data_IF_238046684789
#
_entry.id   IF_238046684789
#
_cell.length_a   1.000
_cell.length_b   1.000
_cell.length_c   1.000
_cell.angle_alpha   90.00
_cell.angle_beta   90.00
_cell.angle_gamma   90.00
#
_symmetry.space_group_name_H-M   'P 1'
#
loop_
_entity.id
_entity.type
_entity.pdbx_description
1 polymer ?
#
# COMPACT_ATOMS: atom_id res chain seq x y z
N UNK A 1 7.22 -0.77 61.83
CA UNK A 1 8.14 -1.27 60.91
C UNK A 1 7.07 -1.71 59.73
N UNK A 2 6.02 -0.91 58.72
CA UNK A 2 5.47 -1.37 57.85
C UNK A 2 6.20 -1.80 56.34
N UNK A 3 6.33 -3.36 55.84
CA UNK A 3 6.61 -3.46 54.94
C UNK A 3 7.00 -2.75 53.48
N UNK A 4 7.98 -2.27 53.56
CA UNK A 4 8.28 -1.82 52.37
C UNK A 4 8.10 -2.21 51.02
N UNK A 5 8.09 -3.61 51.03
CA UNK A 5 7.49 -4.52 50.31
C UNK A 5 6.61 -4.49 49.59
N UNK A 6 5.65 -4.24 50.46
CA UNK A 6 4.04 -4.40 50.13
C UNK A 6 3.83 -2.88 49.66
N UNK A 7 4.30 -1.81 49.83
CA UNK A 7 4.30 -0.54 49.18
C UNK A 7 4.68 -0.70 47.80
N UNK A 8 5.79 -0.99 47.47
CA UNK A 8 6.36 -1.04 46.38
C UNK A 8 5.63 -2.01 44.83
N UNK A 9 4.89 -3.05 45.93
CA UNK A 9 4.12 -4.40 44.85
C UNK A 9 2.50 -3.53 44.11
N UNK A 10 1.97 -2.76 45.58
CA UNK A 10 0.57 -2.00 45.61
C UNK A 10 1.19 -1.02 44.46
N UNK A 11 2.21 -0.49 44.25
CA UNK A 11 2.75 0.97 43.60
C UNK A 11 2.86 0.35 42.20
N UNK A 12 3.60 -1.14 41.88
CA UNK A 12 3.31 -1.42 40.51
C UNK A 12 2.11 -2.06 39.69
N UNK A 13 1.39 -2.20 40.77
CA UNK A 13 0.41 -3.20 40.18
C UNK A 13 -0.29 -1.75 39.47
N UNK A 14 -0.64 -0.73 40.43
CA UNK A 14 -1.28 0.59 40.33
C UNK A 14 -0.97 1.19 38.70
N UNK A 15 -0.11 0.97 38.72
CA UNK A 15 0.86 1.78 37.42
C UNK A 15 0.46 0.43 36.30
N UNK A 16 0.17 -0.58 36.46
CA UNK A 16 0.05 -1.73 35.57
C UNK A 16 -1.56 -1.32 35.18
N UNK A 17 -2.48 -1.46 36.31
CA UNK A 17 -3.85 -0.94 36.03
C UNK A 17 -4.16 0.76 35.43
N UNK A 18 -3.33 1.60 35.67
CA UNK A 18 -3.81 2.31 35.01
C UNK A 18 -3.02 2.69 32.93
N UNK A 19 -1.89 1.29 32.94
CA UNK A 19 -2.03 1.62 31.15
C UNK A 19 -2.88 0.80 30.96
N UNK A 20 -3.79 -0.12 31.38
CA UNK A 20 -4.89 -0.73 30.30
C UNK A 20 -6.10 -0.04 30.41
N UNK A 21 -6.39 0.93 31.42
CA UNK A 21 -7.38 1.89 30.39
C UNK A 21 -7.45 2.86 29.83
N UNK A 22 -5.73 2.87 29.27
CA UNK A 22 -5.55 3.93 27.82
C UNK A 22 -5.24 3.71 26.78
N UNK A 23 -6.18 2.49 26.66
CA UNK A 23 -6.62 1.96 25.11
C UNK A 23 -8.02 2.60 24.90
N UNK A 24 -8.17 2.94 23.71
CA UNK A 24 -9.15 3.67 23.14
C UNK A 24 -10.16 2.26 22.38
N UNK A 25 -11.30 1.99 22.74
CA UNK A 25 -12.11 1.51 22.39
C UNK A 25 -12.25 1.64 21.03
N UNK A 26 -11.89 0.54 19.84
CA UNK A 26 -12.56 0.86 18.76
C UNK A 26 -13.92 0.40 18.75
N UNK A 27 -14.63 1.53 18.54
CA UNK A 27 -16.23 1.47 18.50
C UNK A 27 -16.32 0.59 17.15
N UNK A 28 -16.99 -0.60 16.75
CA UNK A 28 -17.60 -1.24 15.61
C UNK A 28 -18.63 -0.51 15.74
N UNK A 29 -18.93 0.29 14.53
CA UNK A 29 -20.55 0.78 14.32
C UNK A 29 -20.81 -0.24 13.29
N UNK A 30 -21.69 -0.99 12.94
CA UNK A 30 -22.45 -1.29 12.54
C UNK A 30 -23.87 -0.63 12.33
N UNK A 31 -23.74 -0.07 10.86
CA UNK A 31 -25.23 0.62 10.64
C UNK A 31 -25.46 0.47 8.75
N UNK A 32 -26.51 -0.29 8.72
CA UNK A 32 -27.79 -0.71 8.45
C UNK A 32 -27.57 0.34 6.95
N UNK A 33 -27.84 0.04 5.58
CA UNK A 33 -29.06 0.72 4.88
C UNK A 33 -28.29 0.68 3.53
N UNK A 34 -28.28 -0.23 2.40
CA UNK A 34 -27.81 -0.07 0.81
C UNK A 34 -28.95 0.22 0.45
N UNK A 35 -28.81 1.89 0.37
CA UNK A 35 -29.18 2.77 -0.83
C UNK A 35 -28.40 3.27 -1.73
N UNK A 36 -28.42 3.34 -2.86
CA UNK A 36 -27.10 3.47 -3.85
C UNK A 36 -26.89 5.03 -4.04
N UNK A 37 -25.83 5.14 -2.94
CA UNK A 37 -25.28 6.40 -2.73
C UNK A 37 -24.20 7.04 -4.21
N UNK A 38 -25.21 8.30 -4.84
CA UNK A 38 -24.20 8.83 -6.12
C UNK A 38 -22.70 9.07 -5.43
N UNK A 39 -22.13 8.14 -6.33
CA UNK A 39 -20.73 8.31 -6.35
C UNK A 39 -19.97 9.95 -6.58
N UNK A 40 -19.73 10.31 -5.41
CA UNK A 40 -19.31 12.18 -5.40
C UNK A 40 -17.93 11.94 -6.18
N UNK A 41 -17.97 12.57 -7.07
CA UNK A 41 -17.40 13.23 -8.12
C UNK A 41 -15.92 13.09 -7.78
N UNK A 42 -14.60 11.95 -7.47
CA UNK A 42 -13.30 12.10 -8.42
C UNK A 42 -13.75 12.30 -9.88
N UNK A 43 -12.98 13.58 -10.27
CA UNK A 43 -13.96 14.06 -11.29
C UNK A 43 -13.18 13.39 -12.84
N UNK A 44 -13.32 12.35 -12.59
CA UNK A 44 -12.94 10.74 -13.35
C UNK A 44 -14.34 10.85 -14.07
N UNK A 45 -14.71 10.58 -15.72
CA UNK A 45 -15.82 10.31 -16.17
C UNK A 45 -15.60 8.84 -16.25
N UNK A 46 -15.99 8.16 -15.33
CA UNK A 46 -15.95 6.37 -15.07
C UNK A 46 -17.45 5.74 -15.93
N UNK A 47 -18.01 6.47 -16.24
CA UNK A 47 -19.25 6.61 -17.45
C UNK A 47 -19.01 6.50 -18.80
N UNK A 48 -17.70 7.36 -18.66
CA UNK A 48 -17.80 8.01 -20.12
C UNK A 48 -16.41 6.66 -20.69
N UNK A 49 -15.60 6.01 -19.54
CA UNK A 49 -14.87 5.06 -20.18
C UNK A 49 -15.24 3.72 -20.13
N UNK A 50 -16.16 3.78 -19.50
CA UNK A 50 -17.41 2.23 -19.65
C UNK A 50 -17.91 2.01 -20.97
N UNK A 51 -18.69 3.49 -21.12
CA UNK A 51 -19.60 3.56 -22.48
C UNK A 51 -18.66 3.22 -23.58
N UNK A 52 -17.10 3.94 -23.90
CA UNK A 52 -16.28 4.00 -24.57
C UNK A 52 -15.79 2.14 -25.28
N UNK A 53 -15.43 1.46 -24.36
CA UNK A 53 -15.18 0.16 -24.07
C UNK A 53 -16.18 -0.69 -24.49
N UNK A 54 -17.46 -0.54 -23.65
CA UNK A 54 -18.35 -0.88 -24.02
C UNK A 54 -19.11 -1.14 -25.69
N UNK A 55 -18.31 0.27 -26.02
CA UNK A 55 -19.33 0.43 -27.54
C UNK A 55 -17.46 -0.09 -28.68
N UNK A 56 -16.79 -0.56 -27.90
CA UNK A 56 -15.79 -1.16 -28.88
C UNK A 56 -16.04 -2.40 -28.77
N UNK A 57 -15.66 -3.66 -29.75
CA UNK A 57 -15.89 -4.86 -30.29
C UNK A 57 -14.83 -5.49 -29.52
N UNK A 58 -14.90 -6.32 -28.44
CA UNK A 58 -14.15 -6.73 -27.99
C UNK A 58 -13.50 -6.74 -26.25
N UNK A 59 -14.13 -5.66 -25.97
CA UNK A 59 -13.93 -4.97 -24.42
C UNK A 59 -14.60 -4.87 -23.51
N UNK A 60 -15.95 -5.89 -23.65
CA UNK A 60 -17.04 -5.94 -23.13
C UNK A 60 -16.48 -6.63 -21.03
N UNK A 61 -15.60 -7.30 -21.12
CA UNK A 61 -15.32 -7.98 -19.98
C UNK A 61 -14.36 -6.94 -19.11
N UNK A 62 -13.90 -6.36 -19.86
CA UNK A 62 -12.68 -5.54 -19.21
C UNK A 62 -13.66 -3.60 -19.03
N UNK A 63 -14.69 -3.35 -19.60
CA UNK A 63 -15.79 -2.33 -19.27
C UNK A 63 -16.23 -2.67 -18.38
N UNK A 64 -16.84 -3.78 -17.65
CA UNK A 64 -17.35 -4.26 -16.71
C UNK A 64 -16.21 -4.49 -15.22
N UNK A 65 -15.27 -5.10 -15.53
CA UNK A 65 -14.11 -5.08 -14.61
C UNK A 65 -13.99 -3.73 -13.96
N UNK A 66 -13.71 -2.36 -14.74
CA UNK A 66 -13.48 -1.60 -14.78
C UNK A 66 -14.96 -0.44 -13.86
N UNK A 67 -15.55 -0.32 -14.03
CA UNK A 67 -17.01 -0.38 -13.59
C UNK A 67 -17.12 -0.86 -11.98
N UNK A 68 -16.19 -2.06 -11.73
CA UNK A 68 -16.69 -2.42 -10.60
C UNK A 68 -15.65 -2.13 -9.51
N UNK A 69 -14.43 -1.90 -10.15
CA UNK A 69 -13.38 -1.55 -9.46
C UNK A 69 -12.59 -0.46 -9.35
N UNK A 70 -12.67 0.04 -10.67
CA UNK A 70 -11.78 2.18 -10.56
C UNK A 70 -12.49 2.53 -10.09
N UNK A 71 -13.43 2.69 -9.24
CA UNK A 71 -13.18 3.85 -8.04
C UNK A 71 -12.79 3.79 -6.85
N UNK A 72 -12.61 2.27 -6.29
CA UNK A 72 -12.06 1.91 -5.47
C UNK A 72 -10.32 2.10 -5.54
N UNK A 73 -9.40 1.80 -6.79
CA UNK A 73 -8.39 1.79 -6.76
C UNK A 73 -7.80 3.23 -6.93
N UNK A 74 -8.66 4.10 -7.67
CA UNK A 74 -7.95 5.61 -7.99
C UNK A 74 -8.79 6.86 -6.35
N UNK A 75 -7.83 6.43 -5.98
CA UNK A 75 -7.28 7.44 -4.22
C UNK A 75 -7.85 8.92 -5.05
N UNK A 76 -8.28 9.67 -4.14
CA UNK A 76 -8.80 11.09 -4.35
C UNK A 76 -7.23 11.85 -5.02
N UNK A 77 -6.41 11.43 -5.01
CA UNK A 77 -4.99 11.58 -5.50
C UNK A 77 -4.67 12.08 -7.27
N UNK A 78 -5.31 11.35 -7.54
CA UNK A 78 -4.66 10.92 -8.82
C UNK A 78 -5.54 11.87 -10.25
N UNK A 79 -4.45 12.62 -9.88
CA UNK A 79 -5.30 14.06 -11.41
C UNK A 79 -5.28 13.56 -12.94
N UNK A 80 -4.29 12.27 -12.96
CA UNK A 80 -4.61 12.03 -14.31
C UNK A 80 -3.52 10.53 -14.34
N UNK A 81 -4.13 9.98 -15.41
CA UNK A 81 -3.67 8.18 -15.50
C UNK A 81 -4.13 7.38 -16.69
N UNK A 82 -3.24 6.90 -16.86
CA UNK A 82 -3.34 5.52 -18.06
C UNK A 82 -3.67 4.66 -18.09
N UNK A 83 -4.78 4.01 -18.39
CA UNK A 83 -5.39 2.75 -18.10
C UNK A 83 -5.07 1.80 -18.98
N UNK A 84 -4.60 0.55 -19.18
CA UNK A 84 -4.04 -0.41 -20.45
C UNK A 84 -4.83 -1.24 -19.77
N UNK A 85 -5.72 -1.69 -20.96
CA UNK A 85 -7.36 -2.71 -21.07
C UNK A 85 -7.57 -3.74 -21.66
N UNK A 86 -6.60 -4.66 -21.58
CA UNK A 86 -6.81 -6.10 -21.77
C UNK A 86 -8.22 -6.64 -22.42
N UNK A 87 -7.94 -7.11 -23.98
CA UNK A 87 -9.16 -7.74 -25.02
C UNK A 87 -9.97 -8.80 -24.04
N UNK A 88 -11.11 -8.88 -24.57
CA UNK A 88 -11.78 -9.62 -24.00
C UNK A 88 -11.47 -11.37 -23.98
N UNK A 89 -10.34 -11.77 -24.75
CA UNK A 89 -9.55 -12.92 -25.05
C UNK A 89 -8.69 -13.14 -23.90
N UNK A 90 -7.98 -12.32 -23.68
CA UNK A 90 -7.24 -11.89 -22.47
C UNK A 90 -8.28 -12.91 -21.09
N UNK A 91 -9.28 -12.39 -20.89
CA UNK A 91 -10.08 -12.86 -20.25
C UNK A 91 -10.26 -14.17 -19.82
N UNK A 92 -9.91 -14.76 -21.03
CA UNK A 92 -10.60 -16.51 -21.44
C UNK A 92 -9.22 -17.14 -21.08
N UNK A 93 -8.35 -16.84 -20.95
CA UNK A 93 -6.69 -17.11 -20.43
C UNK A 93 -7.28 -17.23 -19.14
N UNK A 94 -7.08 -16.20 -17.94
CA UNK A 94 -7.26 -15.87 -16.85
C UNK A 94 -7.65 -17.46 -16.31
N UNK A 95 -7.19 -17.61 -15.41
CA UNK A 95 -7.60 -19.16 -14.36
C UNK A 95 -8.24 -18.90 -13.32
N UNK A 96 -8.71 -17.56 -12.96
CA UNK A 96 -9.77 -16.60 -11.88
C UNK A 96 -10.59 -15.44 -12.68
N UNK A 97 -11.70 -15.42 -12.49
CA UNK A 97 -12.69 -14.90 -12.98
C UNK A 97 -13.26 -14.48 -11.56
N UNK A 98 -13.45 -13.05 -11.42
CA UNK A 98 -13.10 -11.90 -11.51
C UNK A 98 -11.38 -11.82 -11.44
N UNK A 99 -11.14 -10.60 -12.21
CA UNK A 99 -9.69 -11.04 -11.97
C UNK A 99 -9.79 -10.05 -10.53
N UNK A 100 -8.73 -10.64 -9.81
CA UNK A 100 -8.30 -9.32 -8.95
C UNK A 100 -8.20 -7.68 -8.83
N UNK A 101 -8.10 -7.12 -7.64
CA UNK A 101 -8.35 -5.57 -7.74
C UNK A 101 -6.62 -5.39 -7.79
N UNK A 102 -5.78 -5.86 -7.17
CA UNK A 102 -4.46 -6.07 -7.32
C UNK A 102 -3.53 -5.86 -9.11
N UNK A 103 -4.36 -7.00 -9.88
CA UNK A 103 -3.86 -7.34 -11.04
C UNK A 103 -4.62 -6.29 -12.12
N UNK A 104 -5.76 -5.40 -11.56
CA UNK A 104 -6.20 -4.35 -12.49
C UNK A 104 -4.95 -2.83 -12.38
N UNK A 105 -4.84 -2.98 -10.55
CA UNK A 105 -4.18 -1.96 -10.29
C UNK A 105 -3.03 -1.87 -11.24
N UNK A 106 -1.81 -3.03 -11.55
CA UNK A 106 -1.18 -3.26 -12.45
C UNK A 106 -1.15 -2.87 -13.60
N UNK A 107 -2.27 -2.89 -14.16
CA UNK A 107 -2.67 -2.36 -15.60
C UNK A 107 -2.61 -0.48 -15.61
N UNK A 108 -2.84 -0.49 -14.73
CA UNK A 108 -2.99 1.58 -14.32
C UNK A 108 -1.79 2.22 -14.07
N UNK A 109 -1.21 3.14 -14.98
CA UNK A 109 -0.20 3.74 -14.60
C UNK A 109 -0.70 5.10 -14.07
N UNK A 110 -0.16 6.05 -12.76
CA UNK A 110 -0.24 7.34 -12.83
C UNK A 110 0.17 8.43 -13.48
N UNK A 111 0.48 8.28 -14.98
CA UNK A 111 0.87 9.27 -15.48
C UNK A 111 0.37 9.29 -16.77
N UNK A 112 -0.07 9.93 -17.29
CA UNK A 112 -0.77 10.08 -18.77
C UNK A 112 0.18 9.67 -19.87
N UNK A 113 0.19 9.16 -20.49
CA UNK A 113 1.00 8.26 -21.32
C UNK A 113 0.29 8.28 -22.87
N UNK A 114 0.65 9.45 -23.36
CA UNK A 114 0.25 9.54 -25.06
C UNK A 114 0.77 8.36 -25.47
N UNK A 115 0.49 8.14 -26.95
CA UNK A 115 0.81 7.06 -27.98
C UNK A 115 2.27 7.44 -28.08
N UNK A 116 2.81 8.83 -28.31
CA UNK A 116 4.44 9.23 -28.59
C UNK A 116 5.32 8.39 -27.60
N UNK A 117 4.77 9.22 -26.22
CA UNK A 117 5.85 8.62 -25.14
C UNK A 117 5.69 7.14 -25.13
N UNK A 118 5.01 6.19 -25.50
CA UNK A 118 5.01 5.02 -25.75
C UNK A 118 5.96 4.42 -26.85
N UNK A 119 5.56 5.08 -28.20
CA UNK A 119 6.23 4.66 -28.92
C UNK A 119 8.10 5.13 -28.99
N UNK A 120 7.95 6.51 -28.52
CA UNK A 120 9.46 6.88 -27.89
C UNK A 120 9.85 6.05 -26.85
N UNK A 121 9.11 5.39 -26.04
CA UNK A 121 10.02 4.20 -25.31
C UNK A 121 9.99 2.69 -25.86
N UNK A 122 9.35 2.44 -26.51
CA UNK A 122 9.56 1.66 -27.51
C UNK A 122 10.26 1.29 -28.48
N UNK A 123 10.49 2.45 -29.12
CA UNK A 123 11.71 2.96 -30.16
C UNK A 123 13.28 2.60 -29.80
N UNK A 124 13.22 3.81 -28.30
CA UNK A 124 14.60 3.96 -27.73
C UNK A 124 14.79 2.38 -27.02
N UNK A 125 15.89 1.57 -27.30
CA UNK A 125 16.66 0.83 -26.89
C UNK A 125 16.75 0.78 -25.30
N UNK A 126 16.16 1.48 -24.80
CA UNK A 126 15.99 1.34 -23.24
C UNK A 126 15.44 0.47 -23.04
N UNK A 127 16.07 -0.59 -22.78
CA UNK A 127 15.87 -2.13 -21.80
C UNK A 127 15.58 -2.04 -21.05
N UNK A 128 15.27 -0.95 -20.12
CA UNK A 128 15.19 -0.38 -19.05
C UNK A 128 14.18 0.63 -18.78
N UNK A 129 13.62 1.08 -19.51
CA UNK A 129 12.24 2.27 -19.59
C UNK A 129 11.71 1.18 -18.04
N UNK A 130 11.37 2.19 -17.12
CA UNK A 130 10.28 1.88 -16.23
C UNK A 130 9.28 2.77 -16.08
N UNK A 131 8.01 2.13 -16.00
CA UNK A 131 6.65 2.80 -16.11
C UNK A 131 5.97 2.44 -14.95
N UNK A 132 6.03 3.47 -13.86
CA UNK A 132 5.26 3.07 -12.59
C UNK A 132 3.55 2.78 -12.36
N UNK A 133 3.17 1.92 -11.53
CA UNK A 133 1.70 1.28 -12.32
C UNK A 133 0.69 2.27 -10.73
N UNK A 134 -0.29 1.65 -10.38
CA UNK A 134 -0.64 1.53 -9.09
C UNK A 134 -0.81 0.81 -8.12
N UNK A 135 0.13 -0.48 -8.38
CA UNK A 135 0.39 -1.36 -7.92
C UNK A 135 1.71 -1.31 -7.43
N UNK A 136 2.00 -0.57 -6.17
CA UNK A 136 3.43 0.07 -5.40
C UNK A 136 4.37 -0.85 -5.52
N UNK A 137 5.82 -0.65 -6.24
CA UNK A 137 6.77 -1.47 -6.00
C UNK A 137 7.13 -2.52 -7.16
N UNK A 138 5.92 -2.19 -8.28
CA UNK A 138 5.75 -2.89 -9.51
C UNK A 138 5.77 -2.25 -10.75
N UNK A 139 6.37 -1.31 -11.35
CA UNK A 139 6.74 -1.12 -12.42
C UNK A 139 6.75 -1.81 -13.79
N UNK A 140 6.33 -1.43 -14.78
CA UNK A 140 6.13 -1.81 -16.02
C UNK A 140 7.63 -1.90 -16.38
N UNK A 141 8.43 -3.13 -16.81
CA UNK A 141 9.72 -2.81 -17.41
C UNK A 141 9.86 -3.67 -18.85
N UNK A 142 11.02 -3.23 -19.25
CA UNK A 142 11.02 -3.31 -21.15
C UNK A 142 9.35 -2.98 -21.56
N UNK A 143 9.49 -3.11 -22.79
CA UNK A 143 8.44 -3.29 -24.11
C UNK A 143 7.38 -3.59 -23.46
N UNK A 144 6.30 -2.84 -22.65
CA UNK A 144 5.38 -2.92 -21.63
C UNK A 144 5.04 -4.69 -21.55
N UNK A 145 5.74 -4.82 -20.69
CA UNK A 145 5.83 -6.55 -20.34
C UNK A 145 5.64 -7.45 -21.65
N UNK A 146 6.15 -7.02 -22.45
CA UNK A 146 5.80 -8.21 -23.43
C UNK A 146 4.46 -8.13 -24.69
N UNK A 147 3.48 -7.06 -23.85
CA UNK A 147 2.11 -7.11 -24.34
C UNK A 147 2.31 -5.57 -25.06
N UNK A 148 1.72 -6.13 -26.22
CA UNK A 148 1.08 -4.99 -27.00
C UNK A 148 -0.11 -4.64 -27.28
N UNK A 149 0.47 -2.95 -27.58
CA UNK A 149 -0.73 -1.75 -27.50
C UNK A 149 -1.58 -2.39 -29.07
N UNK A 150 -2.82 -2.80 -29.00
CA UNK A 150 -3.78 -3.11 -30.30
C UNK A 150 -4.35 -1.80 -30.89
N UNK A 151 -4.86 -1.52 -29.57
CA UNK A 151 -5.66 -0.22 -29.86
C UNK A 151 -5.29 1.21 -28.78
N UNK A 152 -5.00 2.13 -29.86
CA UNK A 152 -4.48 3.02 -29.13
C UNK A 152 -5.91 3.84 -28.95
N UNK A 153 -5.96 4.88 -27.78
CA UNK A 153 -6.88 6.44 -27.32
C UNK A 153 -8.35 5.81 -27.66
N UNK A 154 -8.47 4.39 -27.22
CA UNK A 154 -9.94 4.45 -27.12
C UNK A 154 -11.17 5.28 -26.18
N UNK A 155 -10.41 5.72 -25.19
CA UNK A 155 -10.77 7.05 -24.41
C UNK A 155 -9.78 7.89 -24.08
N UNK A 156 -10.12 8.99 -24.16
CA UNK A 156 -9.11 10.26 -23.81
C UNK A 156 -9.82 11.56 -23.69
N UNK A 157 -9.73 11.75 -22.09
CA UNK A 157 -10.40 13.16 -21.98
C UNK A 157 -9.50 14.18 -21.33
N UNK A 158 -8.33 14.57 -21.62
CA UNK A 158 -6.52 14.91 -21.45
C UNK A 158 -6.24 14.96 -20.43
N UNK A 159 -6.91 13.61 -19.40
CA UNK A 159 -6.92 13.20 -17.76
C UNK A 159 -6.57 12.13 -17.67
N UNK A 160 -7.56 11.10 -18.52
CA UNK A 160 -7.29 9.80 -18.46
C UNK A 160 -7.54 9.03 -19.76
N UNK A 161 -6.09 8.22 -20.08
CA UNK A 161 -6.03 7.75 -21.41
C UNK A 161 -6.73 6.35 -21.09
N UNK A 162 -6.83 5.64 -22.26
CA UNK A 162 -7.62 4.64 -22.47
C UNK A 162 -6.70 3.73 -23.30
N UNK A 163 -5.59 2.88 -23.27
CA UNK A 163 -5.69 2.37 -24.98
C UNK A 163 -5.75 0.57 -23.96
N UNK A 164 -6.01 0.28 -25.75
CA UNK A 164 -6.11 -1.59 -25.53
C UNK A 164 -5.29 -2.37 -26.16
N UNK A 165 -4.63 -3.28 -25.56
CA UNK A 165 -3.68 -4.45 -25.02
C UNK A 165 -3.99 -5.78 -25.49
N UNK A 166 -3.81 -6.61 -25.85
CA UNK A 166 -3.70 -8.15 -26.30
C UNK A 166 -3.65 -8.94 -24.73
N UNK A 167 -2.79 -8.60 -23.91
CA UNK A 167 -2.95 -9.79 -23.17
C UNK A 167 -2.94 -8.79 -21.65
N UNK A 168 -3.22 -9.77 -20.38
CA UNK A 168 -2.71 -9.30 -19.42
C UNK A 168 -1.20 -8.94 -19.03
N UNK A 169 -0.89 -8.05 -18.35
CA UNK A 169 0.81 -7.79 -17.39
C UNK A 169 0.80 -8.74 -16.37
N UNK A 170 1.69 -9.25 -16.93
CA UNK A 170 2.17 -10.50 -15.65
C UNK A 170 3.32 -10.09 -14.60
N UNK A 171 2.99 -9.63 -13.17
CA UNK A 171 3.95 -9.23 -12.03
C UNK A 171 5.40 -10.24 -12.49
N UNK A 172 4.91 -11.55 -12.71
CA UNK A 172 5.96 -12.54 -12.56
C UNK A 172 6.85 -11.97 -13.28
N UNK A 173 6.77 -11.48 -14.51
CA UNK A 173 7.67 -11.33 -15.80
C UNK A 173 8.67 -10.38 -15.40
N UNK A 174 8.08 -9.37 -14.25
CA UNK A 174 9.17 -8.19 -13.97
C UNK A 174 10.24 -9.14 -12.64
N UNK A 175 9.94 -9.84 -11.94
CA UNK A 175 10.68 -10.60 -11.15
C UNK A 175 11.21 -11.60 -11.85
N UNK A 176 10.94 -12.29 -12.88
CA UNK A 176 12.10 -13.37 -13.88
C UNK A 176 12.83 -12.64 -14.50
N UNK A 177 12.88 -11.13 -15.15
CA UNK A 177 13.49 -11.06 -16.26
C UNK A 177 14.43 -9.27 -15.71
N UNK A 178 14.04 -8.65 -14.52
CA UNK A 178 14.73 -8.35 -13.69
C UNK A 178 14.11 -8.00 -12.07
N UNK A 179 15.24 -9.41 -11.78
CA UNK A 179 15.29 -9.60 -10.05
C UNK A 179 15.79 -8.43 -9.60
N UNK A 180 16.98 -7.48 -9.89
CA UNK A 180 17.92 -6.61 -9.20
C UNK A 180 16.45 -5.48 -9.10
N UNK A 181 15.81 -5.63 -9.98
CA UNK A 181 14.70 -4.25 -9.23
C UNK A 181 13.89 -3.78 -8.15
N UNK A 182 13.51 -5.18 -7.38
CA UNK A 182 13.27 -5.03 -6.01
C UNK A 182 13.95 -4.30 -5.46
N UNK A 183 15.57 -3.87 -4.80
CA UNK A 183 16.42 -3.46 -4.17
C UNK A 183 16.44 -1.89 -4.57
N UNK A 184 15.71 -1.15 -5.08
CA UNK A 184 16.05 0.21 -5.25
C UNK A 184 14.66 1.21 -4.40
N UNK A 185 13.82 0.70 -3.95
CA UNK A 185 12.60 1.09 -3.42
C UNK A 185 12.71 1.03 -1.89
N UNK A 186 13.88 0.58 -1.13
CA UNK A 186 13.83 0.21 -0.19
C UNK A 186 14.80 1.37 0.32
N UNK A 187 15.65 1.79 -0.89
CA UNK A 187 16.80 2.90 -0.20
C UNK A 187 16.25 4.46 -0.34
N UNK A 188 15.32 4.57 -0.90
CA UNK A 188 14.45 5.65 -1.58
C UNK A 188 13.45 6.23 -0.69
N UNK A 189 12.78 5.05 0.69
CA UNK A 189 11.95 4.96 1.54
C UNK A 189 12.59 5.15 2.96
N UNK A 190 13.81 5.32 3.04
CA UNK A 190 14.20 5.52 4.33
C UNK A 190 15.06 6.58 4.21
N UNK A 191 14.54 7.04 3.61
CA UNK A 191 15.42 8.85 3.40
C UNK A 191 14.38 9.90 3.54
N UNK A 192 13.34 9.50 3.15
CA UNK A 192 12.04 10.63 3.71
C UNK A 192 11.19 9.87 4.96
N UNK A 193 11.82 8.65 4.93
CA UNK A 193 11.19 8.29 6.25
C UNK A 193 11.96 8.32 7.63
N UNK A 194 12.77 9.47 7.87
CA UNK A 194 13.61 10.06 9.30
C UNK A 194 12.30 10.54 9.46
N UNK A 195 11.57 9.57 10.01
CA UNK A 195 10.69 10.63 11.59
C UNK A 195 11.30 11.10 12.73
N UNK A 196 11.54 12.40 12.45
CA UNK A 196 12.54 12.77 13.54
C UNK A 196 11.30 12.85 15.25
N UNK A 197 11.37 12.19 15.54
CA UNK A 197 11.04 11.93 17.00
C UNK A 197 11.16 12.78 17.92
N UNK A 198 12.10 13.45 17.77
CA UNK A 198 12.31 14.64 18.42
C UNK A 198 11.22 15.93 18.84
N UNK A 199 10.27 16.16 18.27
CA UNK A 199 9.21 16.96 18.30
C UNK A 199 8.12 16.39 17.70
N UNK A 200 7.71 15.04 18.49
CA UNK A 200 5.89 14.89 18.41
C UNK A 200 5.86 14.03 19.57
N UNK A 201 4.88 15.07 19.92
CA UNK A 201 3.85 14.83 21.81
C UNK A 201 3.91 13.47 21.92
N UNK A 202 3.55 12.43 21.02
CA UNK A 202 3.04 11.10 21.30
C UNK A 202 4.59 10.72 21.22
N UNK A 203 5.68 11.02 20.10
CA UNK A 203 6.63 9.94 20.17
C UNK A 203 8.21 10.10 21.63
N UNK A 204 7.46 11.21 22.51
CA UNK A 204 8.03 11.95 23.40
C UNK A 204 7.85 10.85 24.80
N UNK A 205 6.41 11.03 24.72
CA UNK A 205 5.53 9.89 25.38
C UNK A 205 5.94 8.33 25.50
N UNK A 206 6.43 7.50 24.62
CA UNK A 206 7.04 6.02 23.58
C UNK A 206 7.72 6.02 24.28
N UNK A 207 9.18 7.02 24.18
CA UNK A 207 10.35 7.26 24.70
C UNK A 207 10.26 7.25 26.07
N UNK A 208 9.69 8.10 26.66
CA UNK A 208 9.73 8.23 27.93
C UNK A 208 9.42 7.14 28.97
N UNK A 209 7.82 6.49 28.42
CA UNK A 209 7.46 4.96 28.96
C UNK A 209 8.86 4.02 28.83
N UNK A 210 9.33 3.45 28.30
CA UNK A 210 10.73 2.95 27.36
C UNK A 210 11.41 3.10 28.67
N UNK A 211 11.94 4.08 28.55
CA UNK A 211 13.16 4.72 29.55
C UNK A 211 12.24 4.47 30.96
N UNK A 212 11.20 4.78 31.85
CA UNK A 212 11.08 4.23 32.74
C UNK A 212 11.27 3.08 32.97
N UNK A 213 10.30 2.08 32.02
CA UNK A 213 10.62 0.52 31.99
C UNK A 213 11.95 -0.07 32.68
N UNK A 214 13.06 0.71 31.21
CA UNK A 214 14.68 0.16 31.21
C UNK A 214 14.77 0.37 32.74
N UNK A 215 14.85 1.72 33.50
CA UNK A 215 15.15 1.89 34.71
C UNK A 215 14.60 0.99 35.99
N UNK A 216 13.46 0.88 35.56
CA UNK A 216 12.74 0.02 36.43
C UNK A 216 13.04 -1.97 36.89
N UNK A 217 13.26 -1.97 35.75
CA UNK A 217 13.91 -2.87 35.36
C UNK A 217 15.78 -3.47 36.05
N UNK A 218 16.45 -2.29 35.67
CA UNK A 218 18.11 -2.29 36.49
C UNK A 218 17.99 -2.18 37.65
N UNK A 219 16.78 -1.33 38.16
CA UNK A 219 16.32 -1.24 39.51
C UNK A 219 15.96 -2.72 40.61
N UNK A 220 15.37 -3.56 39.81
CA UNK A 220 14.79 -4.96 40.22
C UNK A 220 15.44 -5.66 39.83
N UNK A 221 16.65 -5.52 39.21
CA UNK A 221 18.02 -6.51 39.06
C UNK A 221 18.97 -6.04 40.16
N UNK A 222 18.82 -5.23 40.56
CA UNK A 222 19.94 -4.44 41.15
C UNK A 222 19.66 -4.70 42.89
N UNK A 223 18.24 -4.89 43.14
CA UNK A 223 17.73 -4.69 44.45
C UNK A 223 18.28 -6.90 44.75
N UNK A 224 17.72 -7.20 43.64
CA UNK A 224 18.00 -8.87 43.48
C UNK A 224 19.14 -9.23 43.94
N UNK A 225 19.96 -8.58 43.15
CA UNK A 225 21.97 -8.95 43.53
C UNK A 225 22.04 -8.42 44.79
N UNK A 226 21.82 -7.13 45.26
CA UNK A 226 21.87 -6.61 46.58
C UNK A 226 21.77 -7.85 47.69
N UNK A 227 20.40 -8.38 47.13
CA UNK A 227 20.29 -9.29 48.42
C UNK A 227 20.98 -10.52 49.00
N UNK A 228 21.98 -10.92 48.05
CA UNK A 228 22.64 -12.02 47.89
C UNK A 228 23.71 -12.07 48.44
N UNK A 229 24.07 -10.91 49.04
CA UNK A 229 25.52 -10.93 49.77
C UNK A 229 25.64 -10.07 51.40
N UNK A 230 25.22 -11.31 52.00
CA UNK A 230 24.76 -11.01 53.67
C UNK A 230 25.56 -12.30 54.09
N UNK A 231 27.01 -12.55 54.54
CA UNK A 231 27.18 -12.99 55.71
C UNK A 231 26.83 -14.86 55.52
N UNK A 232 28.07 -15.41 55.20
CA UNK A 232 28.70 -16.94 55.59
C UNK A 232 29.85 -16.38 55.82
N UNK A 233 30.24 -15.65 56.91
CA UNK A 233 31.96 -16.03 57.19
C UNK A 233 31.45 -15.31 58.86
N UNK A 234 31.82 -16.14 59.72
CA UNK A 234 32.24 -16.04 60.39
C UNK A 234 32.27 -17.87 61.94
N UNK A 235 33.49 -18.42 61.49
CA UNK A 235 34.15 -19.39 62.54
C UNK A 235 32.98 -20.26 62.81
#
# INVERSE_FOLDING_TARGET
>A
MANNKTTFLLLFFFFFLLSTILLPAKASQEDSNMQPTQYGSSGVNISGIVSALAHKAHYEFASQTLEATLSSLIGKKNSSFTIFCPKDSAYASLRYAPPPPTLVAYHITPNNLQREDLELRSDTLRMYSRIDTLLPGHPLVAQLNLVNIIDWNIYDDGRVIVHGIDGFFDPSVQAILFPWLEHDETIKREEEGSFNIAHHPLGFLAIFVLCVFAVSELFFWAYLCGYGRREITTK
#
